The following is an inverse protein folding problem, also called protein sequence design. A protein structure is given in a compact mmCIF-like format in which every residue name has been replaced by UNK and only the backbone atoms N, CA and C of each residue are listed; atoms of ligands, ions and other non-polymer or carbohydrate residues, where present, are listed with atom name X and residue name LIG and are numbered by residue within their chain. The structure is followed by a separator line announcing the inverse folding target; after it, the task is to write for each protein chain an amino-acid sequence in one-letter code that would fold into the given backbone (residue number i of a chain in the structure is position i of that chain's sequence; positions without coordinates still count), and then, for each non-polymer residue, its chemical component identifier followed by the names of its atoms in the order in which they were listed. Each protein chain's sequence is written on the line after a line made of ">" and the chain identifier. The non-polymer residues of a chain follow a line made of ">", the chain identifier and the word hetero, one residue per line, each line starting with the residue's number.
data_IF_143709517035
#
_entry.id   IF_143709517035
#
_cell.length_a   1.000
_cell.length_b   1.000
_cell.length_c   1.000
_cell.angle_alpha   90.00
_cell.angle_beta   90.00
_cell.angle_gamma   90.00
#
_symmetry.space_group_name_H-M   'P 1'
#
loop_
_entity.id
_entity.type
_entity.pdbx_description
1 polymer ?
#
# COMPACT_ATOMS: atom_id res chain seq x y z
N UNK A 1 11.38 4.37 12.23
CA UNK A 1 11.50 5.15 10.79
C UNK A 1 10.42 4.79 9.72
N UNK A 2 9.35 5.46 9.38
CA UNK A 2 8.40 5.61 8.22
C UNK A 2 8.84 4.55 7.20
N UNK A 3 8.50 3.72 7.10
CA UNK A 3 8.72 2.82 5.02
C UNK A 3 8.03 3.47 4.40
N UNK A 4 9.03 4.26 2.93
CA UNK A 4 8.07 4.70 1.86
C UNK A 4 7.92 3.52 1.06
N UNK A 5 6.34 3.47 1.08
CA UNK A 5 6.33 2.03 -0.29
C UNK A 5 5.51 2.97 -1.38
N UNK A 6 6.53 2.43 -2.46
CA UNK A 6 5.77 1.68 -3.83
C UNK A 6 5.55 0.63 -4.21
N UNK A 7 3.94 0.85 -4.43
CA UNK A 7 2.81 -0.19 -4.88
C UNK A 7 2.68 -0.78 -6.41
N UNK A 8 2.88 -1.78 -6.65
CA UNK A 8 2.64 -2.23 -8.14
C UNK A 8 1.03 -2.85 -8.31
N UNK A 9 0.40 -2.22 -9.00
CA UNK A 9 -0.88 -3.29 -8.79
C UNK A 9 -1.21 -4.25 -10.14
N UNK A 10 -1.95 -4.66 -10.58
CA UNK A 10 -2.19 -5.52 -12.41
C UNK A 10 -3.83 -6.11 -11.57
N UNK A 11 -4.10 -6.17 -10.47
CA UNK A 11 -5.88 -6.72 -10.25
C UNK A 11 -6.99 -6.28 -9.61
N UNK A 12 -7.50 -6.23 -8.93
CA UNK A 12 -8.92 -5.32 -8.28
C UNK A 12 -8.20 -3.99 -7.49
N UNK A 13 -6.62 -4.36 -6.65
CA UNK A 13 -6.05 -3.85 -5.45
C UNK A 13 -6.22 -4.22 -4.40
N UNK A 14 -7.29 -5.71 -4.24
CA UNK A 14 -7.47 -6.31 -3.07
C UNK A 14 -6.22 -5.87 -1.47
N UNK A 15 -4.97 -6.87 -2.14
CA UNK A 15 -3.72 -6.24 -2.29
C UNK A 15 -3.31 -5.08 -1.29
N UNK A 16 -3.28 -3.99 -2.17
CA UNK A 16 -3.20 -2.50 -2.20
C UNK A 16 -4.21 -2.10 -0.53
N UNK A 17 -5.62 -2.24 -0.39
CA UNK A 17 -6.74 -2.36 0.62
C UNK A 17 -5.83 -3.01 1.74
N UNK A 18 -5.91 -3.75 1.81
CA UNK A 18 -5.11 -4.99 2.90
C UNK A 18 -3.47 -4.03 3.41
N UNK A 19 -3.03 -3.32 2.18
CA UNK A 19 -1.84 -2.52 2.70
C UNK A 19 -2.05 -1.37 3.58
N UNK A 20 -2.91 -0.78 3.27
CA UNK A 20 -3.69 0.63 3.54
C UNK A 20 -4.15 0.52 4.94
N UNK A 21 -5.02 -0.82 5.12
CA UNK A 21 -5.53 -1.18 6.51
C UNK A 21 -4.93 -1.36 7.53
N UNK A 22 -3.41 -2.09 7.16
CA UNK A 22 -2.81 -2.27 8.03
C UNK A 22 -1.72 -1.61 8.34
N UNK A 23 -1.91 -0.44 8.00
CA UNK A 23 -1.19 1.12 7.74
C UNK A 23 -2.07 1.83 9.21
N UNK A 24 -3.67 2.00 8.61
CA UNK A 24 -3.66 2.81 9.20
C UNK A 24 -4.46 2.35 10.26
N UNK A 25 -4.11 1.06 10.87
CA UNK A 25 -4.49 -0.04 12.51
C UNK A 25 -2.74 -0.13 12.49
N UNK A 26 -2.16 0.62 12.23
CA UNK A 26 -0.84 0.64 13.17
C UNK A 26 -0.04 -0.46 13.21
N UNK A 27 -0.86 -1.35 12.59
CA UNK A 27 0.30 -2.71 12.13
C UNK A 27 1.62 -3.00 11.64
N UNK A 28 1.77 -1.52 10.55
CA UNK A 28 2.71 -1.31 9.83
C UNK A 28 3.07 0.21 9.26
N UNK A 29 4.13 0.69 10.44
CA UNK A 29 5.01 1.77 10.01
C UNK A 29 5.30 2.25 8.29
N UNK A 30 4.50 2.22 7.90
CA UNK A 30 4.85 2.55 6.40
C UNK A 30 4.07 3.87 5.79
N UNK A 31 4.14 4.44 4.70
CA UNK A 31 3.52 5.48 3.76
C UNK A 31 3.31 4.69 2.24
N UNK A 32 1.91 4.63 1.76
CA UNK A 32 2.21 4.61 0.25
C UNK A 32 2.53 5.89 -0.07
N UNK A 33 3.79 5.74 -1.10
CA UNK A 33 4.12 7.22 -2.11
C UNK A 33 3.18 6.91 -3.16
N UNK A 34 3.52 5.75 -3.86
CA UNK A 34 3.06 6.07 -5.04
C UNK A 34 2.32 4.87 -5.51
N UNK A 35 1.53 4.50 -5.89
CA UNK A 35 0.37 3.63 -6.58
C UNK A 35 0.74 3.44 -8.17
N UNK A 36 1.44 2.25 -9.09
CA UNK A 36 0.94 1.92 -10.63
C UNK A 36 0.19 1.17 -10.55
N UNK A 37 -1.08 1.47 -11.44
CA UNK A 37 -1.70 0.30 -12.55
C UNK A 37 -1.41 0.28 -13.68
N UNK A 38 -1.40 -0.99 -14.10
CA UNK A 38 -1.27 -1.30 -15.25
C UNK A 38 -2.69 -1.73 -16.34
N UNK A 39 -3.66 -1.06 -15.61
CA UNK A 39 -5.42 -1.00 -16.20
C UNK A 39 -5.83 0.68 -16.49
#
# INVERSE_FOLDING_TARGET
>A
MTARLAVLISGSGSNLQAILDAIQARYLDAQVVLVVSNR
#
